data_IF_303810548936
#
_entry.id   IF_303810548936
#
_cell.length_a   1.000
_cell.length_b   1.000
_cell.length_c   1.000
_cell.angle_alpha   90.00
_cell.angle_beta   90.00
_cell.angle_gamma   90.00
#
_symmetry.space_group_name_H-M   'P 1'
#
loop_
_entity.id
_entity.type
_entity.pdbx_description
1 polymer ?
#
# COMPACT_ATOMS: atom_id res chain seq x y z
N UNK A 1 6.92 10.78 14.30
CA UNK A 1 7.50 10.54 13.37
C UNK A 1 6.01 10.60 12.72
N UNK A 2 6.21 10.96 11.20
CA UNK A 2 4.44 11.02 11.12
C UNK A 2 4.42 9.90 10.13
N UNK A 3 3.64 8.90 10.56
CA UNK A 3 3.46 7.83 9.92
C UNK A 3 2.60 7.99 8.30
N UNK A 4 3.28 7.75 7.49
CA UNK A 4 3.69 7.73 6.19
C UNK A 4 2.78 6.18 6.07
N UNK A 5 1.25 6.82 5.51
CA UNK A 5 0.26 5.94 5.01
C UNK A 5 0.65 4.84 4.21
N UNK A 6 1.30 3.48 4.04
CA UNK A 6 1.24 2.40 3.25
C UNK A 6 -0.09 2.54 1.93
N UNK A 7 0.20 2.79 1.29
CA UNK A 7 -1.06 2.49 0.06
C UNK A 7 -1.47 1.42 -0.58
N UNK A 8 -0.71 0.90 -0.01
CA UNK A 8 -0.27 -0.99 -0.37
C UNK A 8 -0.77 -2.00 0.87
N UNK A 9 -1.00 -3.18 0.76
CA UNK A 9 -2.37 -3.27 0.11
C UNK A 9 -3.37 -2.61 -0.24
N UNK A 10 -4.21 -2.67 -1.45
CA UNK A 10 -5.64 -1.97 -1.24
C UNK A 10 -6.35 -2.56 -2.36
N UNK A 11 -7.68 -2.14 -2.09
CA UNK A 11 -8.70 -2.92 -3.02
C UNK A 11 -9.50 -1.44 -3.45
N UNK A 12 -9.70 -1.48 -4.75
CA UNK A 12 -10.14 -0.34 -5.59
C UNK A 12 -10.99 -0.99 -6.44
N UNK A 13 -11.87 -0.02 -7.33
CA UNK A 13 -12.71 -0.41 -7.95
C UNK A 13 -12.00 -0.70 -9.53
N UNK A 14 -11.97 -1.21 -10.33
CA UNK A 14 -11.15 -1.19 -11.52
C UNK A 14 -11.06 -0.01 -12.74
N UNK A 15 -12.59 0.49 -13.01
CA UNK A 15 -12.67 1.27 -13.80
C UNK A 15 -12.68 2.57 -13.12
N UNK A 16 -12.65 2.93 -12.00
CA UNK A 16 -12.20 4.03 -11.04
C UNK A 16 -10.56 3.91 -11.04
N UNK A 17 -9.93 3.11 -10.30
CA UNK A 17 -8.25 3.43 -11.05
C UNK A 17 -7.89 3.30 -12.33
N UNK A 18 -8.78 2.90 -13.19
CA UNK A 18 -8.28 3.28 -14.61
C UNK A 18 -8.47 4.55 -14.87
N UNK A 19 -9.18 5.04 -14.72
CA UNK A 19 -9.61 6.77 -14.95
C UNK A 19 -8.88 7.40 -13.91
N UNK A 20 -8.43 7.13 -12.53
CA UNK A 20 -7.45 7.74 -12.19
C UNK A 20 -6.19 7.67 -12.63
N UNK A 21 -5.80 6.42 -12.74
CA UNK A 21 -4.23 6.47 -13.25
C UNK A 21 -4.16 7.07 -14.59
N UNK A 22 -5.04 6.55 -15.45
CA UNK A 22 -4.92 7.59 -16.76
C UNK A 22 -4.62 9.04 -17.25
N UNK A 23 -5.54 9.74 -16.07
CA UNK A 23 -5.43 11.35 -15.63
C UNK A 23 -3.91 11.38 -14.99
N UNK A 24 -3.64 10.65 -14.09
CA UNK A 24 -2.40 10.98 -13.24
C UNK A 24 -1.17 11.42 -14.27
N UNK A 25 -1.35 9.87 -15.05
CA UNK A 25 0.03 9.55 -16.10
C UNK A 25 -0.62 10.69 -17.40
N UNK A 26 -1.44 11.55 -17.77
CA UNK A 26 -1.84 12.60 -18.46
C UNK A 26 -0.94 13.69 -18.04
N UNK A 27 -1.30 13.72 -16.61
CA UNK A 27 -0.97 14.99 -15.98
C UNK A 27 0.56 15.12 -15.45
N UNK A 28 1.80 14.09 -15.88
CA UNK A 28 2.98 13.49 -15.68
C UNK A 28 3.12 13.48 -14.25
N UNK A 29 1.98 13.38 -13.19
CA UNK A 29 2.40 12.55 -12.11
C UNK A 29 2.18 11.03 -12.05
N UNK A 30 3.12 10.26 -11.87
CA UNK A 30 3.14 8.78 -11.85
C UNK A 30 3.25 7.94 -10.58
N UNK A 31 3.31 8.90 -9.17
CA UNK A 31 3.23 8.93 -7.94
C UNK A 31 2.12 8.16 -7.41
N UNK A 32 2.22 6.74 -6.70
CA UNK A 32 0.75 5.65 -6.34
C UNK A 32 0.13 7.02 -5.11
N UNK A 33 0.47 7.51 -4.58
CA UNK A 33 0.06 8.89 -3.56
C UNK A 33 -0.76 9.56 -4.74
N UNK A 34 -0.56 10.20 -6.16
CA UNK A 34 -1.48 10.72 -6.23
C UNK A 34 -2.58 10.02 -7.17
N UNK A 35 -2.73 8.60 -7.52
CA UNK A 35 -3.39 8.12 -7.59
C UNK A 35 -4.57 7.51 -6.51
N UNK A 36 -4.14 7.36 -5.53
CA UNK A 36 -4.71 6.95 -3.88
C UNK A 36 -5.62 8.41 -3.28
N UNK A 37 -4.80 9.78 -4.16
CA UNK A 37 -5.55 10.60 -3.74
C UNK A 37 -6.66 10.94 -4.14
N UNK A 38 -6.85 10.54 -5.71
CA UNK A 38 -7.39 11.08 -6.93
C UNK A 38 -9.30 9.89 -6.65
N UNK A 39 -8.51 8.85 -6.05
CA UNK A 39 -9.35 8.09 -5.59
C UNK A 39 -10.08 8.01 -4.30
N UNK A 40 -10.02 8.83 -3.34
CA UNK A 40 -10.57 9.27 -2.48
C UNK A 40 -10.25 7.87 -0.96
N UNK A 41 -10.06 7.27 -1.36
CA UNK A 41 -9.88 6.08 -0.37
C UNK A 41 -9.55 6.42 1.05
N UNK A 42 -10.71 5.24 1.63
CA UNK A 42 -10.45 5.15 3.16
C UNK A 42 -9.35 4.08 3.56
N UNK A 43 -8.89 4.56 4.48
CA UNK A 43 -7.51 4.09 5.26
C UNK A 43 -7.99 3.56 6.22
N UNK A 44 -7.40 2.08 6.19
CA UNK A 44 -8.08 1.47 7.60
C UNK A 44 -6.79 1.40 8.67
N UNK A 45 -7.34 1.87 10.01
CA UNK A 45 -6.36 1.69 11.08
C UNK A 45 -5.95 0.31 11.48
N UNK A 46 -4.63 0.36 11.89
CA UNK A 46 -3.65 -0.82 12.31
C UNK A 46 -4.92 -2.01 12.78
N UNK A 47 -5.20 -1.30 14.00
CA UNK A 47 -6.03 -2.02 14.90
C UNK A 47 -7.37 -2.51 14.42
N UNK A 48 -7.90 -2.19 13.06
CA UNK A 48 -8.96 -2.89 12.22
C UNK A 48 -8.27 -3.85 11.57
N UNK A 49 -7.60 -3.63 11.01
CA UNK A 49 -6.50 -4.94 10.44
C UNK A 49 -5.77 -6.13 10.90
N UNK A 50 -4.87 -5.59 12.21
CA UNK A 50 -4.57 -6.68 13.07
C UNK A 50 -5.91 -7.47 13.85
N UNK A 51 -7.24 -6.95 14.03
CA UNK A 51 -8.28 -8.02 13.67
C UNK A 51 -8.34 -9.05 13.40
N UNK A 52 -7.74 -8.94 12.16
CA UNK A 52 -8.02 -9.82 11.13
C UNK A 52 -6.71 -10.64 10.54
N UNK A 53 -5.44 -10.23 10.39
CA UNK A 53 -4.32 -10.49 9.96
C UNK A 53 -3.24 -10.18 11.19
N UNK A 54 -2.32 -10.93 11.32
CA UNK A 54 -0.91 -10.34 12.38
C UNK A 54 -0.38 -9.41 11.74
N UNK A 55 0.46 -8.67 12.48
CA UNK A 55 0.80 -7.29 12.40
C UNK A 55 2.15 -7.95 10.81
N UNK A 56 2.77 -8.85 10.89
CA UNK A 56 3.62 -9.45 10.30
C UNK A 56 3.22 -9.76 8.44
N UNK A 57 1.69 -9.85 8.05
CA UNK A 57 1.24 -9.67 6.97
C UNK A 57 1.31 -9.14 6.34
N UNK A 58 1.80 -7.81 6.65
CA UNK A 58 2.01 -6.36 6.05
C UNK A 58 3.42 -5.75 5.87
N UNK A 59 4.14 -6.94 6.64
CA UNK A 59 5.91 -6.41 6.40
C UNK A 59 6.55 -6.51 4.98
N UNK A 60 7.26 -5.42 4.28
CA UNK A 60 7.56 -5.49 2.86
C UNK A 60 8.91 -5.96 3.18
N UNK A 61 9.25 -6.76 2.20
CA UNK A 61 10.56 -7.61 1.50
C UNK A 61 11.08 -6.51 0.74
N UNK A 62 12.05 -5.27 0.89
CA UNK A 62 12.45 -4.28 0.11
C UNK A 62 14.25 -4.83 0.21
N UNK A 63 14.81 -5.59 0.84
CA UNK A 63 16.36 -6.09 0.65
C UNK A 63 16.17 -7.59 1.20
N UNK A 64 18.20 -7.98 1.37
CA UNK A 64 18.28 -9.09 1.27
C UNK A 64 18.58 -9.58 2.81
N UNK A 65 18.65 -8.02 3.54
CA UNK A 65 18.50 -8.56 5.06
C UNK A 65 17.47 -8.71 5.71
N UNK A 66 15.86 -8.24 4.87
CA UNK A 66 14.91 -8.08 4.99
C UNK A 66 14.42 -9.96 4.58
N UNK A 67 15.08 -10.36 3.60
CA UNK A 67 14.81 -11.97 3.25
C UNK A 67 15.45 -12.69 4.33
N UNK A 68 16.54 -12.28 4.47
CA UNK A 68 16.92 -13.21 5.64
C UNK A 68 16.72 -13.09 7.27
N UNK A 69 15.85 -11.92 7.49
CA UNK A 69 15.47 -11.90 8.66
C UNK A 69 14.11 -12.96 8.62
N UNK A 70 13.46 -13.08 7.66
CA UNK A 70 12.63 -14.24 7.63
C UNK A 70 12.82 -15.60 7.61
N UNK A 71 14.22 -15.73 7.17
CA UNK A 71 14.20 -17.16 7.67
C UNK A 71 14.33 -17.72 8.56
N UNK A 72 13.58 -19.29 9.21
CA UNK A 72 13.71 -19.69 10.43
C UNK A 72 15.01 -20.21 10.61
N UNK A 73 15.90 -19.59 11.70
CA UNK A 73 17.20 -19.85 12.46
C UNK A 73 16.95 -21.41 12.42
N UNK A 74 17.49 -22.65 11.51
CA UNK A 74 17.22 -24.21 12.02
C UNK A 74 18.57 -24.28 13.19
#
# INVERSE_FOLDING_TARGET
>A
VSETTQPLPAVVHCRAAEVACTDTIRDGDERLQTVMSALDVTVLDDREVEAHAGTHAFHNVNSFDDLRALTPRR
#
